data_IF_504755984495
#
_entry.id   IF_504755984495
#
_cell.length_a   1.000
_cell.length_b   1.000
_cell.length_c   1.000
_cell.angle_alpha   90.00
_cell.angle_beta   90.00
_cell.angle_gamma   90.00
#
_symmetry.space_group_name_H-M   'P 1'
#
loop_
_entity.id
_entity.type
_entity.pdbx_description
1 polymer ?
#
# COMPACT_ATOMS: atom_id res chain seq x y z
N UNK A 1 -38.76 -19.71 -0.33
CA UNK A 1 -37.11 -20.00 0.53
C UNK A 1 -36.99 -18.88 0.10
N UNK A 2 -36.91 -18.10 1.50
CA UNK A 2 -35.86 -16.86 1.38
C UNK A 2 -34.60 -17.20 1.53
N UNK A 3 -33.31 -17.55 0.18
CA UNK A 3 -32.16 -17.88 0.63
C UNK A 3 -31.13 -17.01 1.56
N UNK A 4 -31.12 -17.55 2.87
CA UNK A 4 -30.57 -15.99 3.54
C UNK A 4 -29.15 -16.21 2.72
N UNK A 5 -28.81 -15.19 2.45
CA UNK A 5 -27.53 -14.72 1.76
C UNK A 5 -26.46 -15.04 2.80
N UNK A 6 -25.41 -16.01 2.78
CA UNK A 6 -24.98 -16.05 3.25
C UNK A 6 -23.90 -15.13 3.53
N UNK A 7 -23.58 -14.55 5.08
CA UNK A 7 -22.77 -13.13 5.21
C UNK A 7 -21.45 -13.49 5.78
N UNK A 8 -20.66 -12.43 4.94
CA UNK A 8 -19.07 -12.53 5.08
C UNK A 8 -18.46 -11.62 5.40
N UNK A 9 -17.74 -11.83 6.50
CA UNK A 9 -16.60 -10.60 7.10
C UNK A 9 -14.98 -10.49 6.05
N UNK A 10 -14.58 -9.48 5.62
CA UNK A 10 -13.89 -9.37 4.92
C UNK A 10 -12.83 -8.33 6.12
N UNK A 11 -11.73 -8.34 6.26
CA UNK A 11 -10.61 -7.92 7.08
C UNK A 11 -9.91 -7.47 6.56
N UNK A 12 -9.62 -6.13 6.14
CA UNK A 12 -8.64 -5.52 5.69
C UNK A 12 -9.55 -5.09 4.08
N UNK A 13 -9.39 -3.84 3.40
CA UNK A 13 -9.49 -3.19 2.09
C UNK A 13 -8.22 -2.76 0.97
N UNK A 14 -6.93 -3.65 1.65
CA UNK A 14 -6.25 -3.80 0.58
C UNK A 14 -6.93 -4.52 -0.69
N UNK A 15 -5.84 -4.94 -1.77
CA UNK A 15 -6.05 -5.04 -3.01
C UNK A 15 -7.33 -6.61 -3.12
N UNK A 16 -6.03 -7.78 -2.06
CA UNK A 16 -6.47 -8.34 -1.70
C UNK A 16 -7.64 -9.17 -0.64
N UNK A 17 -8.24 -7.95 -0.02
CA UNK A 17 -9.34 -8.25 0.51
C UNK A 17 -10.28 -7.73 -0.41
N UNK A 18 -9.84 -6.72 -0.99
CA UNK A 18 -10.76 -5.96 -2.19
C UNK A 18 -11.33 -6.87 -2.84
N UNK A 19 -10.38 -7.72 -3.60
CA UNK A 19 -11.20 -8.61 -4.70
C UNK A 19 -11.88 -9.81 -3.85
N UNK A 20 -11.37 -10.07 -3.07
CA UNK A 20 -12.22 -11.32 -2.66
C UNK A 20 -13.97 -10.75 -2.20
N UNK A 21 -13.70 -9.32 -1.52
CA UNK A 21 -14.99 -9.15 -1.37
C UNK A 21 -15.99 -9.34 -2.98
N UNK A 22 -14.69 -8.57 -3.63
CA UNK A 22 -15.67 -7.97 -4.98
C UNK A 22 -16.08 -9.77 -5.65
N UNK A 23 -15.41 -10.59 -5.10
CA UNK A 23 -15.26 -12.31 -6.36
C UNK A 23 -16.71 -12.73 -5.19
N UNK A 24 -16.52 -12.67 -4.10
CA UNK A 24 -17.75 -13.12 -3.32
C UNK A 24 -19.25 -12.51 -3.60
N UNK A 25 -19.01 -10.99 -3.70
CA UNK A 25 -20.09 -10.49 -3.88
C UNK A 25 -20.82 -10.98 -5.08
N UNK A 26 -19.95 -11.23 -6.52
CA UNK A 26 -20.50 -11.05 -7.52
C UNK A 26 -20.84 -12.90 -7.90
N UNK A 27 -20.78 -13.44 -6.72
CA UNK A 27 -21.10 -14.74 -6.58
C UNK A 27 -22.40 -14.90 -5.75
N UNK A 28 -22.83 -13.93 -5.48
CA UNK A 28 -24.43 -13.79 -4.85
C UNK A 28 -24.19 -13.91 -2.86
N UNK A 29 -22.71 -14.03 -2.74
CA UNK A 29 -22.80 -13.84 -0.83
C UNK A 29 -22.49 -11.81 -0.43
N UNK A 30 -23.58 -12.35 1.01
CA UNK A 30 -23.58 -10.87 1.20
C UNK A 30 -22.27 -10.89 1.88
N UNK A 31 -21.36 -9.44 1.47
CA UNK A 31 -20.13 -8.99 2.63
C UNK A 31 -19.78 -7.92 3.30
N UNK A 32 -19.50 -8.45 4.47
CA UNK A 32 -19.32 -6.83 5.16
C UNK A 32 -17.82 -6.36 5.07
N UNK A 33 -17.21 -5.78 4.39
CA UNK A 33 -15.86 -5.41 4.09
C UNK A 33 -15.36 -4.19 5.39
N UNK A 34 -14.16 -4.54 6.80
CA UNK A 34 -14.19 -3.73 7.64
C UNK A 34 -12.45 -3.17 7.27
N UNK A 35 -12.45 -1.82 7.21
CA UNK A 35 -10.87 -1.34 7.20
C UNK A 35 -10.74 -0.22 8.27
N UNK A 36 -9.75 -0.63 9.34
CA UNK A 36 -8.76 0.22 9.98
C UNK A 36 -8.73 1.98 9.12
N UNK A 37 -8.29 1.99 8.28
CA UNK A 37 -8.05 3.46 7.84
C UNK A 37 -9.71 3.90 7.48
N UNK A 38 -9.36 5.43 7.19
CA UNK A 38 -10.34 6.02 6.58
C UNK A 38 -11.27 5.67 4.96
N UNK A 39 -9.85 4.81 4.26
CA UNK A 39 -10.73 4.54 2.91
C UNK A 39 -9.86 3.17 2.66
N UNK A 40 -10.06 2.96 1.23
CA UNK A 40 -9.33 1.44 0.97
C UNK A 40 -8.11 2.11 0.11
N UNK A 41 -7.70 0.79 -0.11
CA UNK A 41 -5.99 0.46 -0.61
C UNK A 41 -4.95 0.00 0.08
N UNK A 42 -5.09 -0.04 1.55
CA UNK A 42 -3.86 -0.48 2.06
C UNK A 42 -2.56 0.24 1.62
N UNK A 43 -1.69 -0.74 0.59
CA UNK A 43 -0.62 -0.29 0.29
C UNK A 43 -0.60 0.23 -0.77
N UNK A 44 -1.65 0.30 -1.67
CA UNK A 44 -1.79 0.99 -2.57
C UNK A 44 -2.70 2.30 -2.14
N UNK A 45 -3.28 2.74 -1.16
CA UNK A 45 -3.43 4.09 -0.96
C UNK A 45 -2.63 4.90 -1.07
N UNK A 46 -3.31 6.22 -1.10
CA UNK A 46 -2.78 7.77 -1.83
C UNK A 46 -2.60 8.35 -0.27
N UNK A 47 -1.53 8.99 -0.20
CA UNK A 47 -1.46 10.60 0.46
C UNK A 47 -1.24 11.70 0.40
N UNK A 48 -2.28 12.51 0.97
CA UNK A 48 -2.76 14.20 0.47
C UNK A 48 -2.07 14.76 1.54
N UNK A 49 -1.02 15.53 1.23
CA UNK A 49 -0.64 16.50 2.05
C UNK A 49 -0.51 17.67 1.22
N UNK A 50 -0.72 19.01 1.87
CA UNK A 50 -0.79 20.49 1.86
C UNK A 50 0.46 21.07 1.93
N UNK A 51 0.88 22.06 0.68
CA UNK A 51 2.20 22.14 0.82
C UNK A 51 1.86 23.99 1.05
N UNK A 52 2.74 24.40 1.84
CA UNK A 52 3.11 25.75 2.30
C UNK A 52 2.26 26.94 1.24
N UNK A 53 2.36 26.66 0.09
CA UNK A 53 1.71 27.87 -0.37
C UNK A 53 0.03 27.20 -0.77
N UNK A 54 -0.64 26.33 0.15
CA UNK A 54 -1.42 25.92 0.03
C UNK A 54 -2.31 24.28 -0.90
N UNK A 55 -1.19 24.45 -2.33
CA UNK A 55 -1.59 23.28 -3.38
C UNK A 55 -1.75 21.77 -2.45
N UNK A 56 -2.82 21.25 -3.06
CA UNK A 56 -2.82 19.95 -2.37
C UNK A 56 -1.85 19.32 -3.56
N UNK A 57 -1.07 18.13 -2.75
CA UNK A 57 0.05 17.36 -3.26
C UNK A 57 -0.55 15.95 -3.21
N UNK A 58 -0.74 14.99 -3.55
CA UNK A 58 -1.54 13.49 -3.91
C UNK A 58 -0.22 12.84 -4.00
N UNK A 59 0.13 11.87 -3.45
CA UNK A 59 1.46 10.95 -3.76
C UNK A 59 0.66 9.30 -3.53
N UNK A 60 0.85 8.35 -4.35
CA UNK A 60 0.84 6.91 -4.45
C UNK A 60 2.12 6.26 -3.85
N UNK A 61 2.27 6.71 -2.44
CA UNK A 61 3.47 6.90 -1.54
C UNK A 61 3.84 5.23 -1.44
N UNK A 62 3.03 3.93 -1.41
CA UNK A 62 3.08 2.46 -1.52
C UNK A 62 3.70 2.08 -2.78
N UNK A 63 2.51 1.11 -2.98
CA UNK A 63 2.85 0.29 -4.32
C UNK A 63 2.72 1.16 -5.75
N UNK A 64 4.28 1.07 -6.28
CA UNK A 64 4.68 2.27 -7.43
C UNK A 64 3.35 2.16 -9.17
N UNK A 65 3.66 0.20 -8.89
CA UNK A 65 2.97 -0.79 -10.19
C UNK A 65 2.44 -1.65 -9.91
N UNK A 66 2.20 -2.44 -10.78
CA UNK A 66 2.20 -4.12 -10.39
C UNK A 66 2.40 -4.42 -11.96
N UNK A 67 3.10 -5.34 -12.22
CA UNK A 67 3.08 -6.28 -13.30
C UNK A 67 2.09 -7.16 -13.33
N UNK A 68 1.48 -7.79 -14.73
CA UNK A 68 0.70 -8.58 -15.24
C UNK A 68 1.63 -9.95 -15.98
N UNK A 69 1.51 -11.48 -14.79
CA UNK A 69 2.42 -12.88 -15.34
C UNK A 69 1.19 -13.30 -15.98
N UNK A 70 0.19 -13.50 -15.12
CA UNK A 70 -1.27 -14.52 -15.16
C UNK A 70 -1.94 -13.73 -16.07
N UNK A 71 -2.49 -15.13 -17.09
CA UNK A 71 -3.52 -14.47 -18.29
C UNK A 71 -4.98 -14.39 -17.54
N UNK A 72 -5.14 -14.82 -16.57
CA UNK A 72 -6.47 -15.07 -15.85
C UNK A 72 -6.38 -13.30 -15.31
N UNK A 73 -5.72 -13.06 -14.24
CA UNK A 73 -5.32 -11.63 -14.02
C UNK A 73 -5.60 -10.76 -15.23
N UNK A 74 -4.27 -10.92 -16.31
CA UNK A 74 -4.97 -10.19 -17.17
C UNK A 74 -6.10 -9.71 -17.52
N UNK A 75 -7.15 -10.63 -18.12
CA UNK A 75 -8.48 -10.62 -18.37
C UNK A 75 -9.20 -9.58 -17.62
N UNK A 76 -8.84 -9.77 -15.96
CA UNK A 76 -8.84 -9.02 -15.18
C UNK A 76 -8.47 -7.30 -15.36
N UNK A 77 -7.13 -7.48 -15.58
CA UNK A 77 -6.79 -5.85 -15.34
C UNK A 77 -7.31 -5.47 -16.58
N UNK A 78 -7.57 -6.20 -17.96
CA UNK A 78 -8.24 -5.60 -19.43
C UNK A 78 -9.67 -5.23 -18.87
N UNK A 79 -10.68 -6.18 -17.80
CA UNK A 79 -11.85 -5.31 -17.33
C UNK A 79 -11.77 -4.03 -16.66
N UNK A 80 -10.65 -3.89 -15.88
CA UNK A 80 -10.53 -2.79 -14.97
C UNK A 80 -9.92 -1.53 -16.03
N UNK A 81 -9.30 -1.42 -16.97
CA UNK A 81 -8.81 -0.97 -17.80
C UNK A 81 -10.37 -0.56 -18.74
N UNK A 82 -11.10 -1.11 -19.25
CA UNK A 82 -12.22 -0.76 -19.86
C UNK A 82 -13.24 0.26 -18.89
N UNK A 83 -12.71 -0.35 -17.75
CA UNK A 83 -13.84 1.00 -16.75
C UNK A 83 -13.24 1.90 -16.29
N UNK A 84 -11.91 2.13 -16.63
CA UNK A 84 -10.94 3.55 -16.09
C UNK A 84 -10.28 3.20 -15.04
N UNK A 85 -10.74 1.85 -14.74
CA UNK A 85 -10.04 2.02 -12.85
C UNK A 85 -8.39 1.99 -13.08
N UNK A 86 -7.53 1.32 -14.08
CA UNK A 86 -6.19 1.58 -14.73
C UNK A 86 -6.21 1.84 -16.05
N UNK A 87 -4.48 1.96 -16.15
CA UNK A 87 -3.85 2.32 -17.31
C UNK A 87 -2.60 1.30 -17.00
N UNK A 88 -1.56 1.18 -18.30
CA UNK A 88 -0.36 1.09 -18.44
C UNK A 88 -0.02 2.31 -17.84
N UNK A 89 1.24 2.82 -17.11
CA UNK A 89 2.18 3.45 -17.36
C UNK A 89 3.33 3.24 -18.37
N UNK A 90 3.04 4.41 -19.28
CA UNK A 90 4.03 4.30 -20.27
C UNK A 90 5.03 5.04 -20.82
N UNK A 91 5.62 4.90 -19.71
CA UNK A 91 7.19 5.79 -19.53
C UNK A 91 8.99 4.64 -19.49
N UNK A 92 9.81 5.72 -19.81
CA UNK A 92 10.72 5.25 -19.81
C UNK A 92 11.42 4.84 -18.17
N UNK A 93 11.99 3.70 -18.50
CA UNK A 93 12.66 3.20 -16.63
C UNK A 93 14.12 2.70 -16.94
N UNK A 94 14.49 2.39 -15.84
CA UNK A 94 16.11 2.14 -15.62
C UNK A 94 16.64 1.67 -14.76
N UNK A 95 18.00 1.62 -14.46
CA UNK A 95 18.85 1.50 -13.64
C UNK A 95 20.07 2.07 -13.50
N UNK A 96 19.75 2.85 -11.73
CA UNK A 96 20.91 4.04 -11.69
C UNK A 96 22.42 3.06 -10.48
N UNK A 97 23.65 3.02 -11.06
CA UNK A 97 24.28 2.22 -10.55
C UNK A 97 25.14 3.35 -9.82
N UNK A 98 25.34 3.44 -8.14
CA UNK A 98 25.90 4.28 -7.55
C UNK A 98 27.65 4.16 -7.62
N UNK A 99 28.10 3.33 -8.16
CA UNK A 99 29.60 3.32 -8.10
C UNK A 99 30.09 3.55 -9.40
N UNK A 100 29.02 3.30 -10.43
CA UNK A 100 29.59 3.93 -11.71
C UNK A 100 28.96 5.47 -11.83
N UNK A 101 28.44 5.34 -10.93
CA UNK A 101 27.39 7.01 -11.38
C UNK A 101 26.32 6.93 -12.75
N UNK A 102 26.24 6.03 -12.85
CA UNK A 102 25.77 5.98 -14.41
C UNK A 102 24.06 5.13 -14.64
N UNK A 103 23.18 5.95 -15.57
CA UNK A 103 21.98 5.06 -15.98
C UNK A 103 22.88 3.97 -16.82
N UNK A 104 21.79 2.71 -16.73
CA UNK A 104 21.82 1.77 -17.39
C UNK A 104 20.57 0.96 -17.85
N UNK A 105 20.18 0.09 -18.52
CA UNK A 105 19.11 -0.73 -19.10
C UNK A 105 17.87 0.20 -18.94
N UNK A 106 17.97 1.22 -19.64
CA UNK A 106 16.87 2.14 -20.33
C UNK A 106 15.88 1.54 -20.99
N UNK A 107 14.68 1.58 -20.66
CA UNK A 107 13.55 0.56 -21.70
C UNK A 107 13.17 1.83 -22.16
N UNK A 108 12.35 1.59 -23.14
CA UNK A 108 11.98 2.47 -24.38
C UNK A 108 10.82 2.75 -24.02
N UNK A 109 10.26 4.10 -24.29
CA UNK A 109 8.77 4.54 -24.12
C UNK A 109 7.97 3.50 -24.69
N UNK A 110 6.50 3.29 -24.32
CA UNK A 110 5.45 2.66 -24.85
C UNK A 110 5.14 1.19 -24.55
N UNK A 111 6.44 0.29 -24.46
CA UNK A 111 5.89 -0.95 -23.98
C UNK A 111 6.66 -1.33 -22.37
N UNK A 112 5.46 -0.67 -20.92
CA UNK A 112 6.40 -1.28 -19.55
C UNK A 112 5.82 -2.49 -19.21
N UNK A 113 4.54 -3.22 -19.49
CA UNK A 113 3.82 -4.18 -18.93
C UNK A 113 3.64 -3.58 -17.24
N UNK A 114 3.83 -1.95 -16.82
CA UNK A 114 3.49 -1.72 -15.89
C UNK A 114 2.26 -1.07 -15.73
N UNK A 115 1.07 -1.21 -14.84
CA UNK A 115 0.35 -0.94 -14.54
C UNK A 115 0.02 -0.08 -13.56
N UNK A 116 -1.09 0.99 -13.40
CA UNK A 116 -1.12 1.65 -12.64
C UNK A 116 -2.69 1.97 -12.10
N UNK A 117 -3.35 2.22 -10.57
CA UNK A 117 -5.11 2.61 -11.09
C UNK A 117 -4.85 4.01 -11.15
N UNK A 118 -6.16 4.20 -11.75
CA UNK A 118 -6.43 5.69 -11.96
C UNK A 118 -7.50 6.19 -11.93
N UNK A 119 -7.46 7.27 -11.35
CA UNK A 119 -6.47 8.65 -11.31
C UNK A 119 -5.79 8.52 -10.59
N UNK A 120 -5.84 6.99 -9.36
CA UNK A 120 -5.12 7.38 -8.36
C UNK A 120 -4.83 5.90 -7.97
N UNK A 121 -3.43 5.06 -7.53
CA UNK A 121 -3.20 3.69 -7.19
C UNK A 121 -4.24 2.85 -6.54
N UNK A 122 -5.38 3.47 -6.04
CA UNK A 122 -6.21 2.78 -4.49
C UNK A 122 -7.59 3.00 -5.50
N UNK A 123 -7.79 2.84 -6.68
CA UNK A 123 -8.58 3.06 -7.70
C UNK A 123 -8.99 1.88 -7.73
N UNK A 124 -8.35 1.23 -7.96
CA UNK A 124 -9.05 -0.28 -8.36
C UNK A 124 -9.55 -0.99 -6.77
N UNK A 125 -8.97 -0.69 -5.74
CA UNK A 125 -9.44 -1.14 -4.60
C UNK A 125 -10.39 -0.55 -3.95
N UNK A 126 -11.02 1.11 -4.58
CA UNK A 126 -12.06 1.77 -4.12
C UNK A 126 -13.34 1.12 -5.01
N UNK A 127 -12.93 0.99 -6.40
CA UNK A 127 -14.03 0.11 -7.23
C UNK A 127 -14.79 -0.97 -6.61
N UNK A 128 -13.72 -1.88 -6.56
CA UNK A 128 -14.19 -3.24 -6.16
C UNK A 128 -14.81 -3.21 -4.36
N UNK A 129 -14.36 -2.61 -3.49
CA UNK A 129 -14.89 -2.21 -2.47
C UNK A 129 -16.50 -1.41 -2.50
N UNK A 130 -17.13 -0.89 -3.51
CA UNK A 130 -18.28 -0.49 -3.79
C UNK A 130 -19.32 -1.16 -5.03
N UNK A 131 -18.39 -2.19 -5.32
CA UNK A 131 -19.36 -3.49 -5.95
C UNK A 131 -20.72 -3.60 -5.24
N UNK A 132 -21.90 -4.08 -6.37
CA UNK A 132 -23.33 -4.34 -5.31
C UNK A 132 -23.02 -5.45 -4.72
N UNK A 133 -23.53 -5.57 -3.27
CA UNK A 133 -23.40 -6.79 -2.31
C UNK A 133 -22.10 -6.73 -1.39
N UNK A 134 -21.02 -5.58 -1.75
CA UNK A 134 -20.24 -5.06 -0.53
C UNK A 134 -20.50 -4.00 0.24
N UNK A 135 -21.00 -4.20 1.32
CA UNK A 135 -20.76 -3.27 2.48
C UNK A 135 -19.76 -2.66 3.53
N UNK A 136 -19.12 -1.41 2.40
CA UNK A 136 -17.46 -1.57 3.16
C UNK A 136 -17.70 -0.45 4.92
N UNK A 137 -17.13 -0.86 5.37
CA UNK A 137 -17.16 -0.39 7.19
C UNK A 137 -15.19 0.94 6.83
N UNK A 138 -15.29 1.31 6.41
CA UNK A 138 -13.86 2.77 6.76
C UNK A 138 -13.41 3.05 7.94
N UNK A 139 -12.78 2.93 9.09
CA UNK A 139 -12.40 3.62 10.14
C UNK A 139 -12.72 2.66 11.36
N UNK A 140 -12.92 0.98 10.88
CA UNK A 140 -13.61 0.06 11.29
C UNK A 140 -12.66 -0.88 12.00
N UNK A 141 -11.61 -0.42 13.26
CA UNK A 141 -10.59 -1.81 13.11
C UNK A 141 -11.14 -2.80 14.51
N UNK A 142 -11.16 -3.96 13.62
CA UNK A 142 -11.35 -5.08 14.12
C UNK A 142 -10.65 -5.47 15.29
N UNK A 143 -10.94 -5.79 17.02
CA UNK A 143 -9.98 -5.88 18.02
C UNK A 143 -10.41 -7.30 18.35
N UNK A 144 -11.18 -7.67 18.06
CA UNK A 144 -11.38 -9.24 18.30
C UNK A 144 -12.54 -10.18 17.20
N UNK A 145 -12.19 -11.74 16.83
CA UNK A 145 -13.31 -12.59 16.32
C UNK A 145 -13.20 -13.75 17.19
N UNK A 146 -14.35 -13.97 17.69
CA UNK A 146 -14.66 -14.86 18.27
C UNK A 146 -15.56 -15.97 17.80
N UNK A 147 -15.31 -17.70 17.83
CA UNK A 147 -16.48 -18.31 17.04
C UNK A 147 -17.45 -18.58 18.37
N UNK A 148 -18.85 -18.37 17.67
CA UNK A 148 -20.04 -18.98 18.46
C UNK A 148 -20.27 -20.14 18.18
N UNK A 149 -19.87 -21.26 18.94
CA UNK A 149 -20.20 -22.58 18.58
C UNK A 149 -21.64 -22.62 18.32
N UNK A 150 -22.50 -21.78 19.41
CA UNK A 150 -24.16 -22.43 19.67
C UNK A 150 -24.95 -21.44 17.95
N UNK A 151 -24.42 -20.58 17.84
CA UNK A 151 -25.03 -20.01 16.61
C UNK A 151 -24.50 -20.43 15.45
N UNK A 152 -23.02 -21.11 15.58
CA UNK A 152 -22.38 -21.69 14.38
C UNK A 152 -21.80 -20.40 13.33
N UNK A 153 -21.49 -19.25 13.95
CA UNK A 153 -20.95 -17.83 13.63
C UNK A 153 -20.09 -17.03 13.89
N UNK A 154 -19.16 -16.33 13.30
CA UNK A 154 -18.08 -15.79 13.95
C UNK A 154 -19.00 -14.17 14.41
N UNK A 155 -18.61 -13.37 15.74
CA UNK A 155 -18.69 -12.76 16.28
C UNK A 155 -17.24 -11.59 16.27
N UNK A 156 -17.64 -10.79 15.41
CA UNK A 156 -16.26 -9.32 15.57
C UNK A 156 -16.45 -8.31 16.13
N UNK A 157 -15.90 -8.05 16.79
CA UNK A 157 -15.97 -6.68 17.91
C UNK A 157 -14.75 -5.90 17.48
N UNK A 158 -15.20 -4.36 17.92
CA UNK A 158 -13.89 -3.47 17.54
C UNK A 158 -13.20 -3.12 18.58
N UNK A 159 -12.24 -2.19 18.33
CA UNK A 159 -10.75 -2.29 19.15
C UNK A 159 -11.96 -1.35 20.10
N UNK A 160 -12.80 -0.58 20.50
CA UNK A 160 -13.97 -0.33 21.29
C UNK A 160 -14.77 -0.90 22.01
N UNK A 161 -14.63 -2.26 21.70
CA UNK A 161 -15.59 -3.72 22.22
C UNK A 161 -17.10 -3.45 21.78
N UNK A 162 -17.08 -2.47 20.95
CA UNK A 162 -18.73 -2.98 19.66
C UNK A 162 -18.59 -3.92 19.10
N UNK A 163 -19.83 -4.27 19.20
CA UNK A 163 -20.12 -5.65 18.32
C UNK A 163 -19.98 -4.92 16.91
N UNK A 164 -19.33 -5.57 16.10
CA UNK A 164 -19.67 -5.34 14.25
C UNK A 164 -20.48 -6.25 13.72
N UNK A 165 -21.18 -7.14 14.28
CA UNK A 165 -22.06 -7.93 14.19
C UNK A 165 -21.55 -9.82 14.20
N UNK A 166 -22.62 -10.06 13.57
CA UNK A 166 -22.16 -12.05 13.20
C UNK A 166 -22.04 -12.37 11.50
N UNK A 167 -21.27 -13.27 11.36
CA UNK A 167 -20.47 -13.86 9.99
C UNK A 167 -20.58 -15.45 9.89
N UNK A 168 -21.09 -15.78 8.55
CA UNK A 168 -20.65 -17.04 8.66
C UNK A 168 -20.15 -17.74 8.22
N UNK A 169 -18.56 -16.13 7.91
CA UNK A 169 -17.56 -16.72 7.79
C UNK A 169 -16.66 -15.40 7.91
N UNK A 170 -15.22 -15.27 8.01
CA UNK A 170 -14.48 -14.61 8.13
C UNK A 170 -12.60 -15.07 7.16
N UNK A 171 -13.12 -13.87 6.43
CA UNK A 171 -11.43 -14.02 5.26
C UNK A 171 -10.72 -12.45 5.73
N UNK A 172 -9.67 -12.83 7.02
CA UNK A 172 -8.17 -12.07 7.01
C UNK A 172 -7.28 -11.72 5.50
N UNK A 173 -7.40 -10.42 5.49
CA UNK A 173 -6.36 -10.24 4.04
C UNK A 173 -5.14 -9.35 4.78
N UNK A 174 -5.01 -9.54 5.96
CA UNK A 174 -3.64 -8.77 6.92
C UNK A 174 -3.28 -9.68 7.45
N UNK A 175 -2.03 -9.39 7.94
CA UNK A 175 -1.31 -10.35 8.70
C UNK A 175 -1.39 -9.86 10.14
N UNK A 176 -1.76 -8.81 10.27
CA UNK A 176 -1.55 -7.84 11.77
C UNK A 176 -2.82 -8.61 12.96
N UNK A 177 -3.96 -9.24 11.87
CA UNK A 177 -4.86 -9.96 12.36
C UNK A 177 -4.36 -11.40 13.54
N UNK A 178 -3.17 -12.17 13.38
CA UNK A 178 -2.18 -12.87 13.58
C UNK A 178 -1.03 -12.90 14.36
N UNK A 179 -0.85 -11.20 13.93
CA UNK A 179 1.07 -10.83 13.97
C UNK A 179 1.25 -10.46 15.72
N UNK A 180 2.41 -10.90 16.37
CA UNK A 180 2.64 -10.34 17.36
C UNK A 180 3.10 -8.60 17.30
N UNK A 181 3.51 -8.05 16.15
CA UNK A 181 3.29 -7.17 15.75
C UNK A 181 2.52 -6.27 15.86
N UNK A 182 0.98 -6.75 15.95
CA UNK A 182 -0.26 -5.88 16.76
C UNK A 182 -0.18 -5.90 18.09
N UNK A 183 0.55 -6.53 19.20
CA UNK A 183 0.52 -6.33 20.24
C UNK A 183 1.75 -5.34 20.61
N UNK A 184 3.08 -5.56 19.83
CA UNK A 184 3.65 -4.52 19.83
C UNK A 184 3.19 -2.70 20.04
N UNK A 185 2.60 -3.14 18.89
CA UNK A 185 2.20 -1.57 17.98
C UNK A 185 1.05 -1.11 19.38
N UNK A 186 0.27 -1.80 19.75
CA UNK A 186 -1.17 -1.26 20.03
C UNK A 186 -1.31 -2.26 21.77
N UNK A 187 -0.45 -2.73 22.35
CA UNK A 187 -0.47 -3.58 23.38
C UNK A 187 -1.69 -4.68 23.78
N UNK A 188 -2.55 -4.83 22.45
CA UNK A 188 -3.12 -5.68 22.58
C UNK A 188 -3.32 -7.06 21.92
N UNK A 189 -3.79 -7.95 22.40
CA UNK A 189 -3.88 -9.41 21.97
C UNK A 189 -4.44 -9.18 20.15
N UNK A 190 -3.93 -9.84 19.45
CA UNK A 190 -3.85 -9.86 18.18
C UNK A 190 -5.78 -10.51 17.62
N UNK A 191 -5.98 -9.69 16.52
CA UNK A 191 -7.72 -9.84 16.62
C UNK A 191 -8.11 -11.77 16.63
N UNK A 192 -7.58 -12.76 15.93
CA UNK A 192 -7.91 -13.99 16.31
C UNK A 192 -6.65 -14.94 16.57
N UNK A 193 -7.94 -15.36 17.20
CA UNK A 193 -7.41 -16.33 18.52
C UNK A 193 -6.25 -17.43 17.32
N UNK A 194 -4.70 -17.55 17.63
CA UNK A 194 -4.34 -18.80 16.90
C UNK A 194 -4.58 -20.06 17.27
N UNK A 195 -5.32 -20.23 18.52
CA UNK A 195 -5.28 -21.63 18.78
C UNK A 195 -6.69 -22.19 18.33
N UNK A 196 -7.33 -21.39 17.35
CA UNK A 196 -8.48 -21.84 16.19
C UNK A 196 -7.62 -22.42 15.23
N UNK A 197 -6.48 -21.91 15.06
CA UNK A 197 -5.79 -22.58 13.84
C UNK A 197 -4.33 -22.95 14.14
N UNK A 198 -3.97 -24.16 14.79
CA UNK A 198 -2.72 -24.40 15.41
C UNK A 198 -2.13 -24.69 14.54
N UNK A 199 -2.13 -25.35 13.29
CA UNK A 199 -1.46 -25.94 12.04
C UNK A 199 -1.15 -24.81 11.33
N UNK A 200 -1.88 -23.97 11.20
CA UNK A 200 -0.96 -22.32 10.59
C UNK A 200 -0.69 -21.85 11.35
N UNK A 201 -0.31 -21.36 12.61
CA UNK A 201 -0.18 -20.46 13.96
C UNK A 201 1.09 -20.28 13.34
N UNK A 202 2.37 -21.08 13.49
CA UNK A 202 3.81 -21.32 13.25
C UNK A 202 4.03 -21.08 12.00
N UNK A 203 3.20 -21.26 10.67
CA UNK A 203 3.60 -20.67 9.47
C UNK A 203 2.88 -18.75 9.44
N UNK A 204 2.29 -18.80 9.94
CA UNK A 204 1.79 -17.58 9.89
C UNK A 204 2.47 -16.32 10.65
N UNK A 205 2.81 -16.65 11.98
CA UNK A 205 3.76 -15.87 12.60
C UNK A 205 5.56 -15.61 11.70
N UNK A 206 5.65 -17.04 11.29
CA UNK A 206 6.95 -16.75 10.37
C UNK A 206 6.93 -16.04 9.57
N UNK A 207 6.06 -15.09 8.68
CA UNK A 207 6.14 -14.35 7.32
C UNK A 207 6.85 -13.31 7.74
N UNK A 208 7.85 -13.29 6.94
CA UNK A 208 8.70 -11.78 7.15
C UNK A 208 7.62 -10.62 6.60
N UNK A 209 8.06 -9.34 7.63
CA UNK A 209 8.11 -8.17 7.26
C UNK A 209 9.24 -7.53 6.66
N UNK A 210 9.28 -6.88 5.36
CA UNK A 210 9.86 -6.04 4.51
C UNK A 210 10.02 -4.64 4.93
N UNK A 211 10.63 -4.35 5.79
CA UNK A 211 10.37 -2.42 6.35
C UNK A 211 10.49 -1.64 4.97
N UNK A 212 10.18 -0.81 4.94
CA UNK A 212 10.79 0.49 3.78
C UNK A 212 10.16 1.70 4.80
N UNK A 213 10.94 2.68 4.31
CA UNK A 213 10.37 4.04 3.99
C UNK A 213 10.52 4.84 2.36
N UNK A 214 9.22 5.30 2.58
CA UNK A 214 9.05 6.10 1.33
C UNK A 214 9.24 7.51 1.52
N UNK A 215 9.95 8.40 0.90
CA UNK A 215 10.49 9.49 0.57
C UNK A 215 9.40 10.17 -0.26
N UNK A 216 8.54 10.99 -0.20
CA UNK A 216 7.89 12.03 -1.02
C UNK A 216 8.23 13.37 -1.59
N UNK A 217 8.81 13.84 -2.47
CA UNK A 217 9.70 15.09 -2.92
C UNK A 217 8.42 15.72 -3.86
N UNK A 218 8.17 17.22 -3.42
CA UNK A 218 7.82 18.14 -4.45
C UNK A 218 8.71 19.44 -5.42
N UNK A 219 8.62 19.24 -6.68
CA UNK A 219 9.39 20.35 -7.46
C UNK A 219 8.42 21.11 -7.87
N UNK A 220 9.60 22.33 -8.36
CA UNK A 220 8.91 23.37 -8.99
C UNK A 220 8.65 23.15 -10.55
N UNK A 221 9.95 22.80 -11.05
CA UNK A 221 10.52 21.98 -11.82
C UNK A 221 10.78 21.01 -12.02
N UNK A 222 10.38 20.26 -13.44
CA UNK A 222 10.94 19.07 -13.54
C UNK A 222 12.23 18.44 -13.29
N UNK A 223 12.78 17.70 -13.04
CA UNK A 223 14.51 17.41 -13.23
C UNK A 223 14.56 16.92 -14.30
N UNK A 224 15.24 17.82 -14.82
CA UNK A 224 15.88 17.74 -16.11
C UNK A 224 17.39 16.32 -16.33
N UNK A 225 17.87 16.40 -15.22
CA UNK A 225 19.07 15.42 -14.99
C UNK A 225 18.94 14.03 -15.00
N UNK A 226 17.49 13.41 -15.17
CA UNK A 226 16.98 12.35 -14.61
C UNK A 226 16.58 11.68 -15.96
N UNK A 227 16.84 11.23 -16.82
CA UNK A 227 16.61 10.69 -18.26
C UNK A 227 15.49 9.83 -18.33
N UNK A 228 14.77 9.37 -17.39
CA UNK A 228 13.49 7.80 -17.38
C UNK A 228 12.77 8.81 -15.90
N UNK A 229 11.45 8.01 -15.65
CA UNK A 229 10.67 8.53 -14.74
C UNK A 229 10.18 7.40 -13.56
N UNK A 230 11.20 5.94 -13.75
CA UNK A 230 11.55 4.95 -12.31
C UNK A 230 12.68 4.66 -12.67
N UNK A 231 13.29 4.29 -11.75
CA UNK A 231 14.65 3.87 -11.92
C UNK A 231 14.67 2.59 -10.34
N UNK A 232 16.03 1.58 -10.56
CA UNK A 232 16.46 1.15 -9.32
C UNK A 232 17.40 1.63 -8.98
N UNK A 233 17.94 1.74 -8.07
CA UNK A 233 19.52 2.02 -7.63
C UNK A 233 19.93 1.10 -6.88
N UNK A 234 20.73 0.47 -7.54
CA UNK A 234 21.75 -0.99 -7.11
C UNK A 234 23.04 0.11 -6.36
N UNK A 235 23.62 -0.82 -5.27
CA UNK A 235 24.72 -0.17 -5.01
C UNK A 235 24.89 0.95 -3.65
N UNK A 236 23.55 1.20 -3.52
CA UNK A 236 23.26 2.40 -2.48
C UNK A 236 22.75 1.49 -1.12
N UNK A 237 23.53 1.97 0.32
CA UNK A 237 23.24 1.18 1.38
C UNK A 237 21.61 2.11 1.45
N UNK A 238 21.17 3.17 1.44
CA UNK A 238 19.78 4.02 1.58
C UNK A 238 18.80 3.69 0.63
N UNK A 239 18.86 3.52 -0.69
CA UNK A 239 18.04 3.96 -1.60
C UNK A 239 17.88 2.58 -2.22
N UNK A 240 16.71 1.98 -2.60
CA UNK A 240 16.67 1.22 -3.77
C UNK A 240 15.73 0.93 -4.78
N UNK A 241 14.38 2.47 -4.85
CA UNK A 241 13.76 2.57 -6.28
C UNK A 241 13.50 4.03 -6.22
N UNK A 242 13.30 4.79 -7.35
CA UNK A 242 13.01 6.15 -7.43
C UNK A 242 11.76 6.30 -8.86
N UNK A 243 10.80 6.92 -8.58
CA UNK A 243 9.96 7.32 -9.71
C UNK A 243 9.42 8.58 -9.38
N UNK A 244 8.68 9.24 -10.77
CA UNK A 244 7.91 10.36 -11.00
C UNK A 244 6.41 9.85 -10.87
N UNK A 245 5.92 10.19 -9.73
CA UNK A 245 4.65 9.95 -9.61
C UNK A 245 3.84 10.61 -10.09
N UNK A 246 4.00 11.75 -10.55
CA UNK A 246 3.33 12.73 -11.44
C UNK A 246 3.01 12.40 -12.65
N UNK A 247 4.14 11.70 -13.13
CA UNK A 247 3.83 10.78 -14.81
C UNK A 247 3.04 10.11 -15.11
N UNK A 248 2.47 9.26 -14.22
CA UNK A 248 1.33 8.25 -13.86
C UNK A 248 -0.02 8.63 -14.62
N UNK A 249 -0.52 8.09 -15.73
CA UNK A 249 -2.06 8.39 -16.51
C UNK A 249 -2.70 8.95 -15.78
N UNK A 250 -3.40 9.94 -15.76
CA UNK A 250 -4.53 10.62 -14.69
C UNK A 250 -4.22 11.07 -13.73
N UNK A 251 -3.14 11.37 -13.23
CA UNK A 251 -2.39 12.75 -12.05
C UNK A 251 -2.59 13.75 -12.50
N UNK A 252 -3.40 15.15 -11.83
CA UNK A 252 -3.36 15.96 -11.85
C UNK A 252 -2.60 17.10 -11.21
N UNK A 253 -1.35 16.86 -11.63
CA UNK A 253 -0.21 18.20 -10.58
C UNK A 253 0.58 19.11 -11.42
N UNK A 254 0.54 20.20 -10.91
CA UNK A 254 1.18 21.03 -11.49
C UNK A 254 2.46 21.25 -11.51
N UNK A 255 3.29 20.43 -10.41
CA UNK A 255 4.42 20.08 -9.89
C UNK A 255 4.63 18.99 -10.14
N UNK A 256 6.03 18.77 -10.37
CA UNK A 256 6.38 16.87 -10.59
C UNK A 256 7.01 16.64 -9.36
N UNK A 257 6.24 15.32 -8.83
CA UNK A 257 6.54 14.98 -7.13
C UNK A 257 6.75 13.68 -7.78
N UNK A 258 7.76 13.30 -7.06
CA UNK A 258 8.71 12.13 -6.65
C UNK A 258 8.45 11.48 -5.35
N UNK A 259 8.51 9.94 -5.52
CA UNK A 259 8.43 8.75 -4.43
C UNK A 259 10.24 8.40 -4.67
N UNK A 260 10.84 8.44 -3.54
CA UNK A 260 12.06 7.50 -3.32
C UNK A 260 11.58 6.51 -2.01
N UNK A 261 12.11 4.97 -2.47
CA UNK A 261 12.32 4.44 -1.67
C UNK A 261 13.29 3.54 -0.90
N UNK A 262 13.57 3.33 0.36
CA UNK A 262 14.75 3.12 1.01
C UNK A 262 14.86 1.60 0.85
N UNK A 263 16.00 1.19 1.07
CA UNK A 263 16.52 -0.40 1.20
C UNK A 263 16.01 -1.26 2.41
N UNK A 264 16.25 -2.48 2.74
CA UNK A 264 15.23 -3.07 3.83
C UNK A 264 15.92 -2.70 5.01
N UNK A 265 17.92 -2.16 4.75
CA UNK A 265 18.71 -2.86 5.17
C UNK A 265 18.29 -1.35 6.14
N UNK A 266 18.24 -0.22 5.57
CA UNK A 266 18.45 1.22 6.10
C UNK A 266 17.19 1.16 7.28
N UNK A 267 15.80 0.78 6.00
CA UNK A 267 14.76 0.63 7.26
C UNK A 267 14.93 0.05 8.42
N UNK A 268 15.77 -1.52 8.63
CA UNK A 268 15.20 -2.44 9.72
C UNK A 268 16.80 -1.26 10.92
N UNK A 269 17.81 -0.50 10.59
CA UNK A 269 18.75 0.27 11.07
C UNK A 269 17.69 1.31 12.07
N UNK A 270 16.88 2.17 11.16
CA UNK A 270 16.15 3.47 11.50
C UNK A 270 14.88 2.75 12.68
N UNK A 271 14.47 0.98 12.60
CA UNK A 271 13.45 0.41 13.26
C UNK A 271 14.28 -0.12 14.74
N UNK A 272 15.18 -0.64 14.40
CA UNK A 272 16.30 -0.60 15.49
C UNK A 272 16.84 0.33 17.03
N UNK A 273 17.16 1.50 16.29
CA UNK A 273 16.72 2.81 16.60
C UNK A 273 15.87 3.56 17.53
N UNK A 274 14.58 3.59 17.21
CA UNK A 274 13.45 4.17 17.40
C UNK A 274 12.23 3.42 17.77
N UNK A 275 12.67 2.50 17.24
CA UNK A 275 11.62 1.24 17.41
C UNK A 275 10.47 0.88 16.49
N UNK A 276 9.40 -0.32 16.92
CA UNK A 276 8.05 -0.26 16.07
C UNK A 276 6.99 0.24 16.24
N UNK A 277 7.20 1.04 16.95
CA UNK A 277 5.52 2.39 16.91
C UNK A 277 5.50 3.17 16.35
N UNK A 278 4.82 3.70 15.87
CA UNK A 278 4.59 5.10 14.69
C UNK A 278 5.59 6.08 15.12
N UNK A 279 6.86 6.39 13.99
CA UNK A 279 8.11 7.66 14.27
C UNK A 279 7.67 8.44 14.56
N UNK A 280 8.13 9.13 15.29
CA UNK A 280 7.69 10.76 15.53
C UNK A 280 7.99 11.89 14.38
N UNK A 281 7.51 12.96 14.41
CA UNK A 281 7.84 13.77 13.15
C UNK A 281 9.22 14.06 13.51
N UNK A 282 9.74 14.20 14.85
CA UNK A 282 11.52 14.46 14.14
C UNK A 282 12.07 13.21 13.78
N UNK A 283 11.97 12.34 14.19
CA UNK A 283 12.52 10.90 13.59
C UNK A 283 12.00 10.47 11.69
N UNK A 284 10.56 11.22 11.71
CA UNK A 284 10.23 11.27 9.69
C UNK A 284 11.00 12.07 9.32
N UNK A 285 11.58 13.64 9.79
CA UNK A 285 12.28 14.70 9.61
C UNK A 285 13.61 14.13 9.35
N UNK A 286 14.48 13.46 9.68
CA UNK A 286 15.42 13.43 10.07
C UNK A 286 15.60 12.30 8.89
N UNK A 287 15.07 11.05 8.79
CA UNK A 287 15.18 10.13 8.00
C UNK A 287 14.63 10.53 6.51
N UNK A 288 14.04 11.47 6.25
CA UNK A 288 13.17 12.61 4.92
C UNK A 288 14.93 12.86 4.30
N UNK A 289 15.63 13.73 5.42
CA UNK A 289 16.86 14.51 4.85
C UNK A 289 17.82 13.46 4.35
N UNK A 290 18.07 12.42 5.36
CA UNK A 290 18.85 11.15 5.43
C UNK A 290 18.77 10.64 3.59
N UNK A 291 17.73 10.14 2.97
CA UNK A 291 17.07 9.66 2.02
C UNK A 291 17.23 10.86 1.08
N UNK A 292 16.93 12.23 1.10
CA UNK A 292 17.05 13.36 0.23
C UNK A 292 19.02 13.31 -0.36
N UNK A 293 19.63 13.34 1.06
CA UNK A 293 21.10 13.53 0.81
C UNK A 293 21.70 12.45 0.09
N UNK A 294 21.05 11.09 0.57
CA UNK A 294 21.55 10.05 -0.71
C UNK A 294 21.07 10.06 -2.35
N UNK A 295 19.77 11.02 -2.49
CA UNK A 295 19.59 10.81 -3.80
C UNK A 295 20.07 12.10 -4.21
N UNK A 296 20.65 12.90 -3.63
CA UNK A 296 21.62 14.32 -4.12
C UNK A 296 22.83 13.43 -4.36
N UNK A 297 23.44 12.67 -3.36
CA UNK A 297 24.62 12.08 -3.57
C UNK A 297 25.14 11.37 -4.70
N UNK A 298 23.78 10.78 -5.90
CA UNK A 298 23.85 10.14 -6.85
C UNK A 298 24.65 11.18 -8.13
N UNK A 299 24.96 11.95 -7.82
CA UNK A 299 25.59 13.11 -9.03
C UNK A 299 25.02 13.52 -9.88
N UNK A 300 23.55 13.57 -9.74
CA UNK A 300 23.07 14.49 -10.58
C UNK A 300 22.19 16.00 -10.08
N UNK A 301 22.22 16.91 -10.61
CA UNK A 301 21.84 18.44 -10.39
C UNK A 301 20.25 18.63 -9.72
N UNK A 302 19.85 17.94 -8.63
CA UNK A 302 18.52 17.81 -8.08
C UNK A 302 18.69 19.10 -7.11
N UNK A 303 18.06 19.62 -7.28
CA UNK A 303 17.22 21.12 -6.71
C UNK A 303 16.73 20.86 -5.21
N UNK A 304 16.87 21.72 -4.46
CA UNK A 304 15.68 21.55 -2.75
C UNK A 304 14.58 21.78 -3.74
N UNK A 305 13.67 20.36 -3.22
CA UNK A 305 11.94 20.51 -3.32
C UNK A 305 11.50 21.46 -2.31
N UNK A 306 10.41 21.70 -2.61
CA UNK A 306 9.69 22.51 -2.01
C UNK A 306 8.70 22.01 -1.20
N UNK A 307 8.47 20.54 -1.15
CA UNK A 307 8.30 19.73 0.08
C UNK A 307 8.60 18.24 -0.13
N UNK A 308 8.79 18.22 1.16
CA UNK A 308 9.56 16.76 1.67
C UNK A 308 8.87 16.16 2.57
N UNK A 309 8.95 14.88 2.03
CA UNK A 309 8.11 14.06 4.03
C UNK A 309 8.23 12.61 4.02
N UNK A 310 9.02 12.37 4.72
CA UNK A 310 8.72 10.59 4.54
C UNK A 310 7.79 9.84 5.32
N UNK A 311 7.72 8.43 4.99
CA UNK A 311 6.43 7.73 5.33
C UNK A 311 6.80 6.51 5.66
N UNK A 312 6.83 5.58 6.83
CA UNK A 312 7.62 4.48 7.43
C UNK A 312 6.15 3.33 6.72
N UNK A 313 6.33 2.86 5.24
CA UNK A 313 5.51 1.70 4.69
C UNK A 313 5.46 -0.20 5.99
N UNK A 314 4.61 0.11 6.79
CA UNK A 314 4.13 -0.97 7.97
C UNK A 314 4.50 -2.07 7.17
N UNK A 315 5.15 -2.84 7.33
CA UNK A 315 4.76 -4.69 6.72
C UNK A 315 3.98 -5.19 7.83
#
# INVERSE_FOLDING_TARGET
>A
MSSVLSKVAVVGSGISGAACAWSLARNGVSVTLFESARGPGGRMSQRREIAEDGKELVFDHGAPYFTVSSTDVLSLVREWESKNLCAEWKESFGVFDCFSNQFSSIEQEGVSGRYVGTPAMNSICKALCHEPGVESKFGVSVGRMEWLEKDNSWLLLGIDGQSLGQFEGVVASDKNIVSPRFTNVTGRVPPLDLNLIPDLATKLQNIPAIPCFALMLGFEQPLTSIPVRGFSIMNSKVLSWAYCDSSKPGRSSSSELWILHSTMEYAEKVIAEYGLQKPSDATLKKVAEELYQEFQSIGLSIPRPFFMKAHRCSS
#
